data_IF_061583881244
#
_entry.id   IF_061583881244
#
_cell.length_a   1.000
_cell.length_b   1.000
_cell.length_c   1.000
_cell.angle_alpha   90.00
_cell.angle_beta   90.00
_cell.angle_gamma   90.00
#
_symmetry.space_group_name_H-M   'P 1'
#
loop_
_entity.id
_entity.type
_entity.pdbx_description
1 polymer ?
#
# COMPACT_ATOMS: atom_id res chain seq x y z
N UNK A 1 40.34 -6.29 -7.79
CA UNK A 1 39.66 -7.25 -7.73
C UNK A 1 39.00 -7.34 -5.74
N UNK A 2 37.79 -7.16 -6.00
CA UNK A 2 37.33 -6.71 -4.97
C UNK A 2 36.76 -7.71 -4.77
N UNK A 3 36.88 -8.71 -3.13
CA UNK A 3 36.55 -9.74 -2.84
C UNK A 3 35.32 -9.73 -2.20
N UNK A 4 33.49 -10.07 -2.89
CA UNK A 4 32.90 -10.53 -3.05
C UNK A 4 33.05 -12.03 -2.07
N UNK A 5 33.30 -11.77 -0.81
CA UNK A 5 33.21 -12.97 0.12
C UNK A 5 31.39 -13.54 -0.20
N UNK A 6 30.61 -14.14 -0.78
CA UNK A 6 29.67 -14.98 -0.52
C UNK A 6 29.68 -15.27 1.07
N UNK A 7 28.74 -14.85 1.78
CA UNK A 7 28.35 -15.68 2.97
C UNK A 7 27.81 -16.74 3.17
N UNK A 8 28.16 -17.95 4.00
CA UNK A 8 27.26 -19.19 3.41
C UNK A 8 25.99 -19.63 3.12
N UNK A 9 25.81 -20.15 2.52
CA UNK A 9 24.79 -20.53 1.54
C UNK A 9 23.43 -20.76 1.95
N UNK A 10 23.56 -19.97 3.28
CA UNK A 10 21.75 -20.22 4.48
C UNK A 10 21.19 -19.27 3.60
N UNK A 11 19.74 -19.63 3.62
CA UNK A 11 18.95 -18.27 3.49
C UNK A 11 18.73 -17.69 4.71
N UNK A 12 18.35 -16.54 4.86
CA UNK A 12 17.97 -15.65 5.98
C UNK A 12 17.22 -16.44 6.34
N UNK A 13 16.74 -16.36 7.79
CA UNK A 13 16.29 -17.18 9.48
C UNK A 13 14.94 -16.31 9.40
N UNK A 14 14.82 -14.85 8.67
CA UNK A 14 14.03 -13.58 8.97
C UNK A 14 13.96 -13.26 7.93
N UNK A 15 12.90 -12.62 7.38
CA UNK A 15 12.25 -12.26 6.04
C UNK A 15 12.83 -10.74 6.50
N UNK A 16 13.69 -10.01 5.45
CA UNK A 16 14.19 -8.49 5.52
C UNK A 16 13.40 -8.08 4.40
N UNK A 17 12.90 -6.88 4.57
CA UNK A 17 12.11 -6.10 3.51
C UNK A 17 13.50 -5.62 2.66
N UNK A 18 13.43 -5.78 1.46
CA UNK A 18 14.18 -4.75 0.73
C UNK A 18 13.77 -3.41 0.84
N UNK A 19 12.35 -2.61 1.32
CA UNK A 19 12.51 -0.96 1.28
C UNK A 19 12.83 -0.84 2.21
N UNK A 20 12.43 -1.41 3.56
CA UNK A 20 13.30 -1.29 5.19
C UNK A 20 14.78 -1.49 4.98
N UNK A 21 15.05 -2.27 4.60
CA UNK A 21 17.12 -2.61 3.63
C UNK A 21 17.29 -1.54 3.15
N UNK A 22 17.01 -1.16 2.05
CA UNK A 22 17.60 -0.14 1.26
C UNK A 22 17.23 1.47 1.46
N UNK A 23 15.93 2.16 2.20
CA UNK A 23 15.93 2.96 1.95
C UNK A 23 15.76 3.50 3.91
N UNK A 24 16.68 4.73 3.65
CA UNK A 24 16.79 5.71 5.34
C UNK A 24 15.89 6.58 4.95
N UNK A 25 15.01 6.29 6.66
CA UNK A 25 13.60 7.02 6.74
C UNK A 25 14.38 7.75 7.70
N UNK A 26 13.98 9.21 7.80
CA UNK A 26 13.87 9.59 9.53
C UNK A 26 13.82 9.24 10.35
N UNK A 27 14.29 9.39 11.71
CA UNK A 27 14.09 9.08 12.83
C UNK A 27 13.63 9.87 13.68
N UNK A 28 12.85 9.51 14.88
CA UNK A 28 11.92 10.75 15.42
C UNK A 28 11.96 10.24 16.84
N UNK A 29 11.89 11.67 17.46
CA UNK A 29 12.52 11.47 19.44
C UNK A 29 11.55 10.96 19.94
N UNK A 30 11.14 9.97 20.88
CA UNK A 30 9.92 9.82 21.39
C UNK A 30 9.55 10.81 22.50
N UNK A 31 8.46 10.97 22.65
CA UNK A 31 7.72 12.32 23.22
C UNK A 31 8.05 12.30 24.13
N UNK A 32 8.73 13.44 25.09
CA UNK A 32 8.87 13.88 26.51
C UNK A 32 7.89 14.59 26.82
N UNK A 33 7.00 15.37 26.63
CA UNK A 33 6.40 16.28 27.22
C UNK A 33 4.68 16.47 26.45
N UNK A 34 4.00 17.09 27.00
CA UNK A 34 2.61 17.26 26.46
C UNK A 34 2.66 18.00 25.37
N UNK A 35 1.57 17.68 24.50
CA UNK A 35 1.59 18.77 23.06
C UNK A 35 0.30 19.03 22.72
N UNK A 36 -0.21 19.85 22.15
CA UNK A 36 -1.25 20.49 21.69
C UNK A 36 -1.63 20.12 20.67
N UNK A 37 -2.61 19.58 19.49
CA UNK A 37 -2.63 19.67 18.23
C UNK A 37 -4.28 19.10 17.81
N UNK A 38 -4.67 19.71 16.77
CA UNK A 38 -5.99 19.78 16.71
C UNK A 38 -6.11 18.23 16.16
N UNK A 39 -5.36 17.22 15.66
CA UNK A 39 -5.93 16.08 15.61
C UNK A 39 -4.31 14.92 15.59
N UNK A 40 -4.73 13.99 16.61
CA UNK A 40 -3.70 13.03 17.11
C UNK A 40 -4.00 11.65 15.92
N UNK A 41 -2.82 11.04 15.64
CA UNK A 41 -3.19 10.31 14.84
C UNK A 41 -1.93 8.78 15.34
N UNK A 42 -3.00 7.63 15.79
CA UNK A 42 -2.12 6.80 16.23
C UNK A 42 -1.77 5.45 14.94
N UNK A 43 -0.36 5.53 14.60
CA UNK A 43 0.10 4.55 13.52
C UNK A 43 0.85 5.25 12.67
N UNK A 44 2.08 5.59 12.32
CA UNK A 44 2.96 5.93 11.10
C UNK A 44 2.87 5.20 9.95
N UNK A 45 1.84 4.42 9.71
CA UNK A 45 2.07 3.49 8.30
C UNK A 45 1.45 4.20 7.21
N UNK A 46 1.26 3.87 6.28
CA UNK A 46 0.69 4.32 5.07
C UNK A 46 -0.57 4.69 5.27
N UNK A 47 -1.43 4.40 5.97
CA UNK A 47 -2.98 4.86 6.48
C UNK A 47 -2.63 6.30 6.96
N UNK A 48 -2.21 6.15 8.31
CA UNK A 48 -1.92 7.47 8.87
C UNK A 48 -1.15 8.32 8.58
N UNK A 49 0.11 8.00 7.64
CA UNK A 49 1.04 9.18 6.98
C UNK A 49 -0.30 10.08 5.73
N UNK A 50 -0.67 9.09 5.08
CA UNK A 50 -2.11 9.84 4.27
C UNK A 50 -2.74 10.72 4.63
N UNK A 51 -3.65 10.13 5.63
CA UNK A 51 -4.13 11.35 6.59
C UNK A 51 -3.56 12.37 6.95
N UNK A 52 -2.33 12.39 7.59
CA UNK A 52 -1.61 13.13 8.26
C UNK A 52 -1.38 14.45 7.11
N UNK A 53 -1.14 13.74 5.99
CA UNK A 53 -0.64 14.17 4.29
C UNK A 53 -2.19 15.33 4.21
N UNK A 54 -3.42 14.87 4.07
CA UNK A 54 -4.65 15.13 3.51
C UNK A 54 -4.70 16.33 4.33
N UNK A 55 -5.30 16.22 6.05
CA UNK A 55 -5.44 16.69 7.04
C UNK A 55 -4.42 18.04 7.18
N UNK A 56 -3.14 17.78 6.85
CA UNK A 56 -2.22 19.29 6.93
C UNK A 56 -2.52 20.07 5.82
N UNK A 57 -2.79 19.58 4.18
CA UNK A 57 -2.89 20.48 3.09
C UNK A 57 -4.32 21.23 3.43
N UNK A 58 -5.45 20.53 4.85
CA UNK A 58 -6.74 21.23 4.88
C UNK A 58 -6.51 22.51 6.01
N UNK A 59 -5.12 22.82 6.43
CA UNK A 59 -4.75 23.29 7.60
C UNK A 59 -5.11 23.24 8.76
N UNK A 60 -4.85 21.70 8.92
CA UNK A 60 -4.52 21.41 10.86
C UNK A 60 -3.38 21.04 10.78
N UNK A 61 -2.95 21.53 12.38
CA UNK A 61 -2.21 21.09 13.45
C UNK A 61 -2.22 19.62 13.79
N UNK A 62 -1.31 18.70 13.00
CA UNK A 62 -1.31 17.36 12.89
C UNK A 62 -0.20 16.37 14.00
N UNK A 63 -0.72 16.02 14.85
CA UNK A 63 0.51 15.01 15.36
C UNK A 63 0.25 13.65 15.15
N UNK A 64 1.21 13.04 14.40
CA UNK A 64 1.76 11.59 14.54
C UNK A 64 2.32 10.53 15.65
N UNK A 65 1.78 9.68 16.21
CA UNK A 65 2.54 8.80 17.15
C UNK A 65 2.55 7.40 16.59
N UNK A 66 3.55 6.94 16.74
CA UNK A 66 3.68 5.10 16.25
C UNK A 66 4.24 4.74 18.05
N UNK A 67 4.23 3.22 17.79
CA UNK A 67 5.27 2.78 18.77
C UNK A 67 6.21 2.11 18.69
N UNK A 68 6.40 2.19 17.10
CA UNK A 68 7.88 2.06 16.61
C UNK A 68 8.54 2.78 15.42
N UNK A 69 9.17 2.31 14.48
CA UNK A 69 9.72 3.24 13.73
C UNK A 69 8.76 4.09 12.55
N UNK A 70 8.71 4.63 12.17
CA UNK A 70 8.09 5.26 10.56
C UNK A 70 7.66 3.85 9.56
N UNK A 71 6.81 3.54 9.03
CA UNK A 71 6.39 2.60 8.20
C UNK A 71 7.56 0.89 8.86
N UNK A 72 7.69 0.95 9.95
CA UNK A 72 8.23 -0.57 9.93
C UNK A 72 6.99 -1.39 10.20
N UNK A 73 6.00 -1.55 9.94
CA UNK A 73 4.97 -2.57 10.33
C UNK A 73 4.25 -2.94 8.55
N UNK A 74 3.45 -3.47 8.53
CA UNK A 74 2.61 -3.70 7.00
C UNK A 74 3.02 -2.73 5.71
N UNK A 75 3.04 -1.70 6.34
CA UNK A 75 3.97 -0.96 4.71
C UNK A 75 5.14 -0.97 4.34
N UNK A 76 5.99 -1.00 5.03
CA UNK A 76 7.51 -1.50 5.29
C UNK A 76 7.47 -3.04 4.43
N UNK A 77 6.23 -3.25 4.59
CA UNK A 77 6.92 -5.17 3.79
C UNK A 77 6.02 -5.11 2.49
N UNK A 78 5.42 -3.69 2.25
CA UNK A 78 4.35 -4.15 0.97
C UNK A 78 5.14 -4.86 -0.27
N UNK A 79 5.06 -5.66 -1.67
CA UNK A 79 5.23 -5.66 -2.90
C UNK A 79 4.86 -4.35 -3.62
N UNK A 80 4.46 -3.45 -3.16
CA UNK A 80 3.92 -1.76 -3.83
C UNK A 80 3.01 -1.47 -5.31
N UNK A 81 2.43 -3.08 -5.95
CA UNK A 81 1.45 -3.21 -6.38
C UNK A 81 0.26 -2.43 -5.98
N UNK A 82 -0.01 -1.89 -6.77
CA UNK A 82 -1.47 -0.61 -6.82
C UNK A 82 -2.28 -1.38 -7.59
N UNK A 83 -3.51 -1.57 -7.28
CA UNK A 83 -4.59 -2.29 -8.28
C UNK A 83 -5.87 -1.98 -7.74
N UNK A 84 -7.01 -1.80 -8.30
CA UNK A 84 -8.30 -2.00 -8.03
C UNK A 84 -8.58 -3.48 -8.56
N UNK A 85 -7.79 -4.51 -9.28
CA UNK A 85 -7.76 -5.96 -9.71
C UNK A 85 -7.27 -7.06 -8.74
N UNK A 86 -8.43 -6.73 -7.60
CA UNK A 86 -8.16 -7.95 -6.68
C UNK A 86 -8.64 -9.37 -6.68
N UNK A 87 -8.08 -9.78 -7.51
CA UNK A 87 -8.49 -11.40 -8.21
C UNK A 87 -10.62 -11.51 -7.52
N UNK A 88 -10.47 -12.72 -7.03
CA UNK A 88 -11.95 -12.63 -6.53
C UNK A 88 -12.58 -12.18 -5.57
N UNK A 89 -12.31 -11.09 -4.97
CA UNK A 89 -12.97 -10.82 -4.32
C UNK A 89 -14.53 -9.88 -4.56
N UNK A 90 -14.33 -9.54 -5.89
CA UNK A 90 -15.55 -8.72 -6.28
C UNK A 90 -16.41 -9.45 -6.55
N UNK A 91 -17.02 -10.96 -6.43
CA UNK A 91 -17.79 -11.98 -6.55
C UNK A 91 -18.25 -12.08 -5.43
N UNK A 92 -17.02 -12.03 -4.23
CA UNK A 92 -17.69 -12.03 -2.81
C UNK A 92 -18.27 -10.89 -2.40
N UNK A 93 -17.78 -9.60 -2.78
CA UNK A 93 -18.21 -8.61 -2.86
C UNK A 93 -19.63 -8.60 -3.26
N UNK A 94 -19.97 -8.86 -4.00
CA UNK A 94 -21.20 -8.87 -4.91
C UNK A 94 -21.88 -9.65 -4.19
N UNK A 95 -21.79 -10.88 -3.83
CA UNK A 95 -23.15 -12.00 -2.91
C UNK A 95 -22.55 -11.43 -1.43
N UNK A 96 -22.21 -10.69 -0.62
CA UNK A 96 -22.04 -10.03 0.49
C UNK A 96 -22.81 -8.81 1.04
N UNK A 97 -22.06 -7.39 0.19
CA UNK A 97 -22.25 -6.49 0.02
C UNK A 97 -23.58 -6.13 -1.30
N UNK A 98 -23.62 -6.55 -1.94
CA UNK A 98 -24.56 -6.25 -3.81
C UNK A 98 -23.65 -5.13 -4.50
N UNK A 99 -24.40 -4.90 -5.22
CA UNK A 99 -23.82 -3.93 -6.52
C UNK A 99 -22.99 -3.10 -5.58
N UNK A 100 -23.90 -2.51 -4.90
CA UNK A 100 -23.48 -1.22 -4.77
C UNK A 100 -22.20 -1.09 -4.06
N UNK A 101 -22.30 -2.43 -2.72
CA UNK A 101 -21.04 -2.33 -2.12
C UNK A 101 -19.69 -2.78 -2.81
N UNK A 102 -19.74 -3.80 -3.81
CA UNK A 102 -18.92 -3.73 -4.65
C UNK A 102 -18.07 -2.52 -5.71
N UNK A 103 -19.46 -1.87 -6.54
CA UNK A 103 -19.05 -0.95 -6.52
C UNK A 103 -18.12 0.51 -5.72
N UNK A 104 -18.79 0.48 -4.80
CA UNK A 104 -18.26 1.50 -3.77
C UNK A 104 -16.72 1.05 -3.75
N UNK A 105 -16.24 -0.24 -3.39
CA UNK A 105 -14.80 -0.52 -3.13
C UNK A 105 -14.31 -0.64 -4.42
N UNK A 106 -14.29 -0.52 -5.38
CA UNK A 106 -13.68 -0.63 -6.77
C UNK A 106 -13.34 1.20 -6.94
N UNK A 107 -13.83 1.94 -6.58
CA UNK A 107 -14.17 3.01 -6.75
C UNK A 107 -13.13 3.35 -5.97
N UNK A 108 -13.27 2.93 -4.69
CA UNK A 108 -12.21 3.57 -3.51
C UNK A 108 -11.06 3.42 -4.46
N UNK A 109 -10.84 2.30 -4.94
CA UNK A 109 -9.18 1.73 -5.49
C UNK A 109 -9.05 2.30 -6.30
N UNK A 110 -9.66 2.52 -7.49
CA UNK A 110 -9.98 3.53 -8.71
C UNK A 110 -9.30 4.84 -8.11
N UNK A 111 -9.51 5.92 -6.88
CA UNK A 111 -10.10 6.82 -7.00
C UNK A 111 -8.07 6.76 -5.78
N UNK A 112 -8.27 6.14 -5.39
CA UNK A 112 -6.74 5.43 -4.14
C UNK A 112 -5.60 5.27 -5.53
N UNK A 113 -5.49 4.89 -6.14
CA UNK A 113 -4.52 5.04 -7.26
C UNK A 113 -4.69 6.48 -8.25
N UNK A 114 -5.47 7.03 -8.57
CA UNK A 114 -5.82 8.14 -9.17
C UNK A 114 -4.69 9.47 -8.00
N UNK A 115 -5.06 9.41 -6.92
CA UNK A 115 -4.63 10.06 -5.57
C UNK A 115 -3.28 10.22 -5.86
N UNK A 116 -2.49 8.20 -5.62
CA UNK A 116 -1.10 8.29 -5.69
C UNK A 116 -0.44 8.48 -7.03
N UNK A 117 -1.25 8.94 -8.07
CA UNK A 117 -0.56 9.03 -9.68
C UNK A 117 -0.26 10.58 -9.43
N UNK A 118 -1.46 10.90 -9.21
CA UNK A 118 -1.45 12.54 -9.18
C UNK A 118 -0.39 13.10 -8.12
N UNK A 119 -0.14 13.00 -6.83
CA UNK A 119 0.43 12.92 -6.14
C UNK A 119 1.91 12.72 -6.08
N UNK A 120 2.26 12.08 -6.69
CA UNK A 120 3.38 11.65 -7.40
C UNK A 120 4.08 12.51 -8.37
N UNK A 121 2.87 13.01 -9.48
CA UNK A 121 3.12 13.89 -10.69
C UNK A 121 2.54 15.03 -10.07
N UNK A 122 2.39 15.75 -9.29
CA UNK A 122 2.39 16.94 -8.28
C UNK A 122 3.89 17.35 -7.74
N UNK A 123 3.52 16.47 -7.07
CA UNK A 123 5.08 17.03 -5.84
C UNK A 123 6.21 16.51 -6.27
N UNK A 124 5.99 15.85 -7.73
CA UNK A 124 7.80 15.39 -8.44
C UNK A 124 8.64 14.57 -7.84
N UNK A 125 8.18 13.28 -7.22
CA UNK A 125 7.93 12.20 -6.13
C UNK A 125 9.11 11.25 -7.11
N UNK A 126 10.41 10.75 -6.69
CA UNK A 126 11.46 10.11 -7.96
C UNK A 126 10.98 8.93 -7.14
N UNK A 127 10.09 7.90 -7.21
CA UNK A 127 9.34 7.07 -6.41
C UNK A 127 9.65 5.72 -7.88
N UNK A 128 9.67 6.17 -8.58
CA UNK A 128 9.78 4.71 -9.63
C UNK A 128 8.26 4.66 -10.37
N UNK A 129 7.70 5.19 -9.74
CA UNK A 129 6.27 5.26 -10.21
C UNK A 129 5.75 4.75 -11.70
N UNK A 130 4.83 3.31 -12.13
CA UNK A 130 4.65 3.18 -13.44
C UNK A 130 3.11 2.90 -13.62
N UNK A 131 2.74 2.94 -14.61
CA UNK A 131 1.40 2.27 -14.75
C UNK A 131 1.88 0.98 -16.06
N UNK A 132 1.20 -0.21 -15.89
CA UNK A 132 1.28 -1.08 -16.15
C UNK A 132 0.31 -2.13 -16.17
N UNK A 133 -0.27 -3.04 -17.05
CA UNK A 133 -1.39 -3.56 -16.85
C UNK A 133 -1.11 -4.95 -16.28
N UNK A 134 -2.08 -4.96 -15.47
CA UNK A 134 -2.37 -6.13 -14.77
C UNK A 134 -2.95 -7.13 -15.41
N UNK A 135 -1.78 -8.77 -15.68
CA UNK A 135 -2.12 -10.12 -16.09
C UNK A 135 -2.55 -11.15 -14.67
N UNK A 136 -3.79 -11.90 -15.05
CA UNK A 136 -4.05 -12.73 -14.66
C UNK A 136 -3.32 -13.88 -15.49
N UNK A 137 -2.94 -15.21 -15.31
CA UNK A 137 -2.77 -16.20 -15.60
C UNK A 137 -2.93 -17.39 -14.91
N UNK A 138 -3.17 -18.91 -15.69
CA UNK A 138 -3.94 -20.02 -15.22
C UNK A 138 -3.13 -20.96 -15.94
N UNK A 139 -2.68 -22.33 -15.22
CA UNK A 139 -1.70 -23.03 -15.55
C UNK A 139 -2.98 -23.95 -15.94
N UNK A 140 -4.09 -24.07 -15.99
CA UNK A 140 -5.20 -25.52 -15.84
C UNK A 140 -6.12 -24.94 -16.66
N UNK A 141 -7.06 -25.51 -17.36
CA UNK A 141 -8.48 -24.43 -18.45
C UNK A 141 -9.20 -24.46 -17.02
N UNK A 142 -9.61 -25.32 -16.00
CA UNK A 142 -10.48 -24.77 -14.85
C UNK A 142 -9.81 -23.40 -13.93
N UNK A 143 -8.41 -23.39 -14.18
CA UNK A 143 -8.32 -22.06 -13.66
C UNK A 143 -8.58 -20.98 -14.43
N UNK A 144 -8.68 -20.99 -15.51
CA UNK A 144 -8.83 -20.11 -17.02
C UNK A 144 -10.38 -19.63 -16.96
N UNK A 145 -11.36 -20.36 -16.62
CA UNK A 145 -12.84 -20.71 -16.78
C UNK A 145 -13.08 -19.67 -14.96
N UNK A 146 -11.71 -19.86 -13.83
CA UNK A 146 -12.57 -19.06 -12.67
C UNK A 146 -11.60 -17.77 -12.85
N UNK A 147 -10.28 -17.61 -13.46
CA UNK A 147 -10.01 -16.29 -13.95
C UNK A 147 -10.97 -15.40 -14.68
N UNK A 148 -11.79 -16.20 -15.76
CA UNK A 148 -12.53 -15.26 -16.54
C UNK A 148 -14.09 -14.83 -15.73
N UNK A 149 -14.44 -15.84 -14.52
CA UNK A 149 -15.48 -15.53 -13.84
C UNK A 149 -14.92 -14.13 -13.21
N UNK A 150 -13.91 -13.88 -12.59
CA UNK A 150 -13.26 -13.27 -11.57
C UNK A 150 -13.22 -11.80 -12.77
N UNK A 151 -12.57 -11.76 -14.03
CA UNK A 151 -12.64 -10.74 -14.50
C UNK A 151 -14.08 -10.10 -14.99
N UNK A 152 -15.20 -10.85 -14.94
CA UNK A 152 -16.73 -10.66 -15.01
C UNK A 152 -17.04 -10.04 -13.76
N UNK A 153 -16.59 -10.53 -12.80
CA UNK A 153 -16.62 -10.17 -11.33
C UNK A 153 -16.58 -8.56 -11.09
N UNK A 154 -15.61 -8.15 -11.35
CA UNK A 154 -14.89 -6.80 -11.58
C UNK A 154 -15.55 -5.75 -12.44
N UNK A 155 -15.63 -6.45 -13.55
CA UNK A 155 -16.35 -5.13 -14.66
C UNK A 155 -17.83 -5.28 -14.36
N UNK A 156 -18.67 -6.07 -13.49
CA UNK A 156 -19.95 -5.79 -13.10
C UNK A 156 -19.94 -5.11 -11.47
N UNK A 157 -19.01 -4.89 -10.76
CA UNK A 157 -19.13 -3.89 -9.86
C UNK A 157 -18.79 -2.52 -10.31
#
# INVERSE_FOLDING_TARGET
>A
MSNHTSPSGRLPQQPESMWRKTTALPAFEPLKEDIETDVLIAGAGIVGITTAYLLVQAGLKVAVIDAGKILDGTTGYTTAKITAQHGLIYDKLLNHFGKEGARLYYEANEEALGFIADTVKKRKIDCQFRREDAYLYADSDEQLQEAGSRMEGLQRA
#
